data_IF_121229670611
#
_entry.id   IF_121229670611
#
_cell.length_a   1.000
_cell.length_b   1.000
_cell.length_c   1.000
_cell.angle_alpha   90.00
_cell.angle_beta   90.00
_cell.angle_gamma   90.00
#
_symmetry.space_group_name_H-M   'P 1'
#
loop_
_entity.id
_entity.type
_entity.pdbx_description
1 polymer ?
#
# COMPACT_ATOMS: atom_id res chain seq x y z
N UNK A 1 -2.08 4.91 49.56
CA UNK A 1 -3.09 4.87 48.09
C UNK A 1 -1.88 5.72 47.37
N UNK A 2 -1.01 4.70 46.26
CA UNK A 2 -0.14 5.54 45.67
C UNK A 2 -0.93 4.78 43.88
N UNK A 3 -0.73 6.20 43.23
CA UNK A 3 -1.55 5.80 41.94
C UNK A 3 0.04 5.91 41.44
N UNK A 4 0.37 4.56 40.41
CA UNK A 4 1.16 4.71 39.79
C UNK A 4 0.72 4.19 38.23
N UNK A 5 1.14 5.22 37.31
CA UNK A 5 1.56 5.06 35.73
C UNK A 5 0.28 5.24 34.78
N UNK A 6 -0.08 5.96 34.66
CA UNK A 6 -0.83 6.69 33.16
C UNK A 6 0.49 6.37 32.33
N UNK A 7 0.46 4.67 31.93
CA UNK A 7 1.09 4.74 30.54
C UNK A 7 0.65 5.37 29.57
N UNK A 8 1.58 7.01 29.26
CA UNK A 8 1.56 7.20 28.02
C UNK A 8 1.12 6.67 26.49
N UNK A 9 0.37 6.67 25.91
CA UNK A 9 0.19 6.05 24.41
C UNK A 9 1.28 6.18 23.86
N UNK A 10 2.54 5.33 24.09
CA UNK A 10 3.34 5.37 22.74
C UNK A 10 2.73 5.86 21.39
N UNK A 11 2.70 7.00 20.82
CA UNK A 11 2.71 7.39 19.66
C UNK A 11 3.61 6.57 18.59
N UNK A 12 3.43 5.28 18.19
CA UNK A 12 4.08 4.51 17.12
C UNK A 12 4.37 5.01 15.80
N UNK A 13 5.43 5.63 15.40
CA UNK A 13 5.51 6.58 14.58
C UNK A 13 6.02 5.69 13.50
N UNK A 14 4.40 5.97 12.50
CA UNK A 14 4.41 5.22 11.01
C UNK A 14 5.27 5.20 10.58
N UNK A 15 6.61 4.34 10.97
CA UNK A 15 7.73 4.59 10.07
C UNK A 15 7.42 4.32 8.20
N UNK A 16 5.89 3.67 7.49
CA UNK A 16 5.96 3.83 6.89
C UNK A 16 5.19 4.86 6.03
N UNK A 17 4.78 5.71 6.78
CA UNK A 17 4.25 7.35 6.33
C UNK A 17 5.25 8.03 6.73
N UNK A 18 6.18 8.21 7.44
CA UNK A 18 8.02 8.98 7.46
C UNK A 18 8.73 8.40 5.97
N UNK A 19 8.77 7.22 6.09
CA UNK A 19 9.61 6.67 5.00
C UNK A 19 9.16 7.08 3.57
N UNK A 20 7.76 7.76 3.09
CA UNK A 20 7.14 7.82 2.24
C UNK A 20 7.37 9.39 1.81
N UNK A 21 7.57 9.92 2.73
CA UNK A 21 8.32 11.29 2.22
C UNK A 21 9.60 11.35 1.82
N UNK A 22 10.11 11.82 0.63
CA UNK A 22 11.87 12.01 0.26
C UNK A 22 11.59 13.40 -1.01
N UNK A 23 13.22 13.75 -0.96
CA UNK A 23 13.39 14.86 -1.76
C UNK A 23 13.24 14.69 -3.21
N UNK A 24 12.16 15.20 -3.89
CA UNK A 24 12.77 15.70 -5.66
C UNK A 24 12.89 16.70 -6.13
N UNK A 25 13.76 17.15 -6.67
CA UNK A 25 14.68 18.08 -7.06
C UNK A 25 14.39 19.38 -5.65
N UNK A 26 14.86 19.21 -4.93
CA UNK A 26 14.63 19.79 -3.77
C UNK A 26 13.80 20.15 -3.04
N UNK A 27 12.61 19.29 -3.39
CA UNK A 27 11.42 19.73 -2.23
C UNK A 27 11.46 17.89 -1.91
N UNK A 28 10.81 18.08 -0.59
CA UNK A 28 10.49 17.34 -0.12
C UNK A 28 8.83 17.07 -0.16
N UNK A 29 8.67 15.43 -0.82
CA UNK A 29 7.28 15.21 -1.35
C UNK A 29 6.93 14.15 -0.90
N UNK A 30 5.44 13.82 -0.73
CA UNK A 30 4.93 12.63 -0.03
C UNK A 30 3.94 11.80 -1.15
N UNK A 31 4.60 10.48 -0.92
CA UNK A 31 4.14 9.51 -2.01
C UNK A 31 3.37 8.69 -1.34
N UNK A 32 2.11 9.35 -1.51
CA UNK A 32 0.73 9.21 -1.48
C UNK A 32 0.32 7.53 -1.64
N UNK A 33 0.43 7.29 -3.13
CA UNK A 33 0.08 6.03 -3.38
C UNK A 33 0.65 5.07 -2.99
N UNK A 34 2.53 5.14 -2.98
CA UNK A 34 2.96 4.24 -1.88
C UNK A 34 2.91 4.06 -0.65
N UNK A 35 2.23 4.99 -0.16
CA UNK A 35 2.12 4.83 1.35
C UNK A 35 0.45 3.99 1.62
N UNK A 36 -0.42 4.40 0.76
CA UNK A 36 -1.45 3.63 0.47
C UNK A 36 -1.53 2.13 0.38
N UNK A 37 -0.62 1.82 -0.85
CA UNK A 37 -0.32 0.67 -0.84
C UNK A 37 0.57 -0.48 0.12
N UNK A 38 1.47 0.54 0.43
CA UNK A 38 1.96 -0.06 1.78
C UNK A 38 0.98 -0.55 2.92
N UNK A 39 0.03 0.37 3.56
CA UNK A 39 -0.75 0.32 4.50
C UNK A 39 -1.67 -1.33 4.30
N UNK A 40 -2.22 -0.89 2.66
CA UNK A 40 -2.96 -2.11 2.47
C UNK A 40 -2.24 -3.21 2.88
N UNK A 41 -0.78 -3.80 2.32
CA UNK A 41 0.62 -4.91 2.50
C UNK A 41 0.32 -5.07 3.86
N UNK A 42 0.89 -4.08 4.94
CA UNK A 42 1.59 -4.10 6.38
C UNK A 42 0.45 -5.07 7.20
N UNK A 43 -0.24 -5.65 7.18
CA UNK A 43 -1.38 -6.57 8.00
C UNK A 43 -0.98 -7.85 7.22
N UNK A 44 -0.20 -7.92 6.16
CA UNK A 44 -0.01 -9.29 5.48
C UNK A 44 1.49 -9.80 6.03
N UNK A 45 2.62 -8.96 6.17
CA UNK A 45 3.78 -9.30 6.38
C UNK A 45 3.70 -10.34 7.72
N UNK A 46 4.94 -11.33 7.82
CA UNK A 46 5.23 -11.99 8.82
C UNK A 46 5.40 -11.73 9.47
N UNK A 47 6.20 -10.68 10.09
CA UNK A 47 7.12 -10.03 10.91
C UNK A 47 6.60 -8.74 11.15
N UNK A 48 6.48 -7.60 11.98
CA UNK A 48 6.70 -6.21 12.28
C UNK A 48 7.93 -5.67 11.91
N UNK A 49 9.34 -6.49 12.24
CA UNK A 49 10.31 -6.07 11.47
C UNK A 49 10.82 -6.29 10.14
N UNK A 50 9.52 -7.06 9.00
CA UNK A 50 9.53 -6.65 7.62
C UNK A 50 8.61 -5.61 7.39
N UNK A 51 8.70 -4.27 8.00
CA UNK A 51 7.77 -3.24 7.78
C UNK A 51 9.58 -2.30 7.01
N UNK A 52 10.37 -2.67 7.46
CA UNK A 52 11.22 -1.88 6.68
C UNK A 52 11.92 -2.43 5.21
N UNK A 53 11.35 -3.56 4.73
CA UNK A 53 11.53 -4.61 3.42
C UNK A 53 10.14 -3.75 2.78
N UNK A 54 9.14 -3.73 3.46
CA UNK A 54 7.76 -3.47 2.76
C UNK A 54 8.38 -1.74 2.66
N UNK A 55 8.57 -0.71 2.96
CA UNK A 55 9.49 0.67 2.68
C UNK A 55 10.25 0.15 1.72
N UNK A 56 10.98 -0.56 1.87
CA UNK A 56 11.98 -0.25 0.44
C UNK A 56 11.48 -1.08 -0.84
N UNK A 57 9.87 -1.74 -0.59
CA UNK A 57 9.27 -2.15 -1.57
C UNK A 57 8.80 -1.37 -2.27
N UNK A 58 7.80 -0.43 -1.44
CA UNK A 58 7.03 0.91 -1.66
C UNK A 58 7.85 1.87 -2.13
N UNK A 59 9.21 2.34 -1.87
CA UNK A 59 9.57 3.07 -3.00
C UNK A 59 10.14 2.45 -4.53
N UNK A 60 10.02 1.40 -4.27
CA UNK A 60 10.55 0.64 -6.07
C UNK A 60 9.11 0.35 -6.73
N UNK A 61 8.05 0.72 -5.94
CA UNK A 61 6.65 0.41 -6.65
C UNK A 61 6.53 2.00 -7.25
N UNK A 62 6.77 2.79 -6.27
CA UNK A 62 6.62 4.27 -6.36
C UNK A 62 7.32 4.90 -8.17
N UNK A 63 8.51 4.28 -7.86
CA UNK A 63 9.84 4.47 -9.09
C UNK A 63 9.65 3.54 -9.98
N UNK A 64 8.87 2.25 -10.21
CA UNK A 64 7.83 2.22 -11.03
C UNK A 64 7.03 2.41 -11.61
N UNK A 65 6.30 2.62 -10.65
CA UNK A 65 5.01 3.71 -11.42
C UNK A 65 4.96 4.95 -12.00
N UNK A 66 5.84 5.97 -11.91
CA UNK A 66 6.60 6.83 -11.82
C UNK A 66 7.06 6.84 -13.35
N UNK A 67 7.19 5.61 -13.78
CA UNK A 67 8.04 5.64 -15.38
C UNK A 67 7.14 5.79 -16.05
N UNK A 68 6.99 7.21 -16.94
CA UNK A 68 6.58 7.97 -18.22
C UNK A 68 6.36 6.93 -19.26
N UNK A 69 6.36 5.64 -19.32
CA UNK A 69 5.25 4.60 -19.73
C UNK A 69 3.97 3.82 -18.74
N UNK A 70 4.19 4.22 -17.46
CA UNK A 70 3.22 3.80 -16.76
C UNK A 70 2.14 4.63 -16.02
N UNK A 71 2.96 6.03 -15.69
CA UNK A 71 1.87 7.36 -15.65
C UNK A 71 0.86 7.13 -15.77
N UNK A 72 0.04 6.74 -17.36
CA UNK A 72 -1.12 7.25 -17.70
C UNK A 72 -1.80 5.53 -17.42
N UNK A 73 -1.22 4.78 -16.82
CA UNK A 73 -1.99 3.70 -16.32
C UNK A 73 -2.89 4.05 -14.91
N UNK A 74 -3.88 3.44 -14.94
CA UNK A 74 -4.80 3.53 -13.39
C UNK A 74 -3.82 2.78 -12.59
N UNK A 75 -3.94 3.27 -11.30
CA UNK A 75 -3.77 3.11 -9.59
C UNK A 75 -3.27 1.66 -9.94
N UNK A 76 -5.04 1.32 -10.01
CA UNK A 76 -4.55 -0.10 -9.08
C UNK A 76 -4.51 -1.54 -10.56
N UNK A 77 -4.01 -1.06 -11.28
CA UNK A 77 -3.36 -1.53 -12.47
C UNK A 77 -2.15 -1.81 -12.55
N UNK A 78 -1.47 -0.31 -11.96
CA UNK A 78 -0.08 -0.84 -11.96
C UNK A 78 0.52 -1.33 -10.34
N UNK A 79 -0.52 -1.32 -9.61
CA UNK A 79 0.10 -1.93 -8.15
C UNK A 79 -0.24 -3.52 -8.88
N UNK A 80 -1.34 -3.89 -9.17
CA UNK A 80 -1.32 -5.38 -9.97
C UNK A 80 -0.04 -5.61 -10.82
N UNK A 81 -0.23 -4.87 -11.68
CA UNK A 81 0.99 -5.54 -12.42
C UNK A 81 2.31 -5.43 -11.70
N UNK A 82 2.58 -4.42 -10.94
CA UNK A 82 3.74 -4.45 -10.20
C UNK A 82 4.04 -6.25 -9.04
N UNK A 83 3.11 -6.24 -8.57
CA UNK A 83 2.61 -7.85 -7.85
C UNK A 83 2.94 -8.73 -8.57
N UNK A 84 2.38 -9.11 -9.77
CA UNK A 84 2.51 -10.17 -10.68
C UNK A 84 4.26 -10.13 -11.15
N UNK A 85 4.73 -9.12 -11.82
CA UNK A 85 5.87 -8.87 -11.54
C UNK A 85 7.00 -9.85 -11.09
N UNK A 86 6.76 -9.26 -9.48
CA UNK A 86 7.68 -10.28 -8.52
C UNK A 86 7.27 -11.33 -8.37
N UNK A 87 6.17 -11.75 -8.74
CA UNK A 87 5.51 -13.27 -8.56
C UNK A 87 6.29 -14.34 -9.94
N UNK A 88 5.77 -13.46 -11.16
CA UNK A 88 6.59 -14.09 -12.45
C UNK A 88 8.01 -14.27 -11.91
N UNK A 89 8.94 -13.10 -11.44
CA UNK A 89 10.44 -13.33 -11.13
C UNK A 89 11.30 -14.02 -10.26
N UNK A 90 10.00 -14.21 -9.34
CA UNK A 90 9.99 -15.26 -7.81
C UNK A 90 11.27 -14.40 -6.79
N UNK A 91 10.38 -12.88 -6.87
CA UNK A 91 11.49 -12.26 -6.61
C UNK A 91 11.10 -12.15 -4.92
N UNK A 92 12.28 -12.04 -4.06
CA UNK A 92 13.09 -12.82 -2.94
C UNK A 92 12.03 -12.08 -1.59
N UNK A 93 11.60 -10.37 -2.15
CA UNK A 93 10.62 -9.58 -1.79
C UNK A 93 9.22 -10.47 -1.31
N UNK A 94 8.69 -11.29 -2.15
CA UNK A 94 7.95 -12.30 -1.44
C UNK A 94 7.41 -12.60 0.20
N UNK A 95 8.64 -13.62 0.23
CA UNK A 95 9.16 -14.20 1.41
C UNK A 95 9.02 -13.47 2.39
N UNK A 96 8.63 -12.10 2.16
CA UNK A 96 8.26 -11.11 4.06
C UNK A 96 6.60 -11.30 3.68
N UNK A 97 6.24 -12.07 3.13
CA UNK A 97 4.29 -11.82 3.58
C UNK A 97 4.44 -13.17 4.24
N UNK A 98 3.21 -13.67 4.81
CA UNK A 98 2.80 -14.56 5.43
C UNK A 98 2.49 -15.71 4.28
N UNK A 99 1.96 -14.90 3.24
CA UNK A 99 1.25 -15.92 1.96
C UNK A 99 0.81 -14.88 0.99
N UNK A 100 2.21 -15.10 0.11
CA UNK A 100 2.36 -14.28 -1.14
C UNK A 100 0.60 -14.44 -1.98
N UNK A 101 -0.23 -15.75 -1.76
CA UNK A 101 -1.72 -15.35 -2.54
C UNK A 101 -2.50 -14.68 -1.95
N UNK A 102 -1.90 -14.27 -0.85
CA UNK A 102 -3.15 -13.23 -0.21
C UNK A 102 -2.88 -11.60 -0.63
N UNK A 103 -1.26 -11.82 -0.55
CA UNK A 103 -1.05 -10.36 -1.87
C UNK A 103 -1.65 -10.24 -3.04
N UNK A 104 -1.69 -11.70 -3.56
CA UNK A 104 -1.62 -11.27 -5.34
C UNK A 104 -3.48 -11.30 -5.05
N UNK A 105 -4.30 -11.81 -4.49
CA UNK A 105 -5.81 -12.24 -3.98
C UNK A 105 -6.01 -10.34 -3.65
N UNK A 106 -5.07 -10.00 -2.93
CA UNK A 106 -5.74 -8.17 -2.63
C UNK A 106 -5.15 -7.92 -3.86
N UNK A 107 -4.30 -7.40 -4.53
CA UNK A 107 -4.07 -6.80 -5.80
C UNK A 107 -5.09 -7.07 -6.78
N UNK A 108 -5.62 -8.37 -7.05
CA UNK A 108 -6.72 -8.71 -8.00
C UNK A 108 -8.06 -7.87 -7.21
N UNK A 109 -8.49 -8.26 -6.28
CA UNK A 109 -9.51 -7.45 -5.94
C UNK A 109 -9.50 -6.15 -5.99
N UNK A 110 -8.66 -5.46 -5.52
CA UNK A 110 -8.36 -3.96 -6.17
C UNK A 110 -8.46 -3.82 -7.11
N UNK A 111 -7.83 -4.20 -8.28
CA UNK A 111 -8.13 -4.02 -9.67
C UNK A 111 -9.79 -4.24 -9.97
N UNK A 112 -9.87 -5.24 -9.56
CA UNK A 112 -11.66 -5.75 -10.02
C UNK A 112 -12.15 -4.78 -9.58
N UNK A 113 -12.40 -4.31 -8.27
CA UNK A 113 -13.16 -3.26 -8.14
C UNK A 113 -12.74 -1.83 -8.58
N UNK A 114 -11.61 -0.98 -9.36
CA UNK A 114 -11.30 -0.54 -9.87
C UNK A 114 -11.81 -0.73 -11.42
N UNK A 115 -11.74 -1.64 -11.96
CA UNK A 115 -12.33 -2.16 -13.02
C UNK A 115 -14.13 -1.59 -13.05
N UNK A 116 -14.93 -2.52 -12.15
CA UNK A 116 -16.00 -1.91 -11.93
C UNK A 116 -16.70 -0.46 -11.73
N UNK A 117 -15.47 0.03 -10.91
CA UNK A 117 -16.30 1.42 -10.50
C UNK A 117 -15.75 2.62 -12.05
N UNK A 118 -14.94 2.30 -12.57
CA UNK A 118 -14.89 2.51 -14.16
C UNK A 118 -15.93 2.94 -15.48
N UNK A 119 -16.94 1.46 -14.96
CA UNK A 119 -17.70 1.05 -16.13
C UNK A 119 -19.13 1.86 -15.62
N UNK A 120 -19.15 2.14 -14.01
CA UNK A 120 -20.29 2.53 -13.40
C UNK A 120 -21.28 0.91 -12.86
N UNK A 121 -20.68 0.00 -12.77
CA UNK A 121 -21.62 -1.38 -12.79
C UNK A 121 -22.26 -1.34 -11.85
N UNK A 122 -23.00 -1.92 -11.73
CA UNK A 122 -24.15 -1.89 -10.17
C UNK A 122 -23.08 -2.79 -9.32
N UNK A 123 -23.35 -2.28 -7.76
CA UNK A 123 -22.35 -2.49 -6.80
C UNK A 123 -21.04 -2.37 -6.51
N UNK A 124 -20.36 -1.37 -7.59
CA UNK A 124 -19.35 -1.09 -8.20
C UNK A 124 -18.53 -0.18 -6.43
N UNK A 125 -19.64 0.35 -5.45
CA UNK A 125 -19.33 0.79 -4.08
C UNK A 125 -18.93 -0.07 -3.52
N UNK A 126 -19.88 -0.79 -3.17
CA UNK A 126 -19.40 -2.02 -2.43
C UNK A 126 -18.27 -3.20 -2.46
N UNK A 127 -18.27 -2.97 -3.92
CA UNK A 127 -16.86 -3.57 -4.30
C UNK A 127 -15.45 -2.91 -3.84
N UNK A 128 -15.66 -1.63 -4.10
CA UNK A 128 -14.49 -0.74 -4.04
C UNK A 128 -14.29 -0.75 -2.41
N UNK A 129 -15.22 -0.81 -1.43
CA UNK A 129 -15.41 -0.69 -0.08
C UNK A 129 -14.50 -1.95 0.21
N UNK A 130 -15.11 -3.18 0.16
CA UNK A 130 -14.75 -4.52 0.18
C UNK A 130 -13.15 -5.02 -0.34
N UNK A 131 -12.60 -4.28 -1.12
CA UNK A 131 -11.23 -4.32 -1.76
C UNK A 131 -10.29 -3.40 -0.67
N UNK A 132 -10.88 -2.30 0.36
CA UNK A 132 -9.96 -1.09 0.94
C UNK A 132 -10.05 -0.54 0.08
N UNK A 133 -10.60 -0.06 -0.75
CA UNK A 133 -9.98 1.00 -1.58
C UNK A 133 -11.16 2.47 -1.23
N UNK A 134 -11.85 2.23 -0.57
CA UNK A 134 -12.55 3.21 -0.16
C UNK A 134 -12.53 4.59 1.09
N UNK A 135 -12.43 5.68 0.85
CA UNK A 135 -11.81 6.35 2.29
C UNK A 135 -12.87 6.85 3.06
N UNK A 136 -13.78 6.03 3.82
CA UNK A 136 -14.45 6.39 4.69
C UNK A 136 -13.34 7.17 5.83
N UNK A 137 -12.54 7.03 6.05
CA UNK A 137 -11.63 7.42 6.82
C UNK A 137 -11.28 9.18 6.25
N UNK A 138 -11.57 10.32 6.62
CA UNK A 138 -11.72 11.59 6.74
C UNK A 138 -10.04 11.75 7.27
N UNK A 139 -9.14 11.26 6.74
CA UNK A 139 -8.08 12.10 7.23
C UNK A 139 -7.54 12.99 6.36
N UNK A 140 -8.19 14.18 6.61
CA UNK A 140 -7.93 14.86 5.98
C UNK A 140 -6.35 15.50 5.54
N UNK A 141 -5.18 15.29 4.76
CA UNK A 141 -4.41 15.54 4.30
C UNK A 141 -4.36 17.19 4.74
#
# INVERSE_FOLDING_TARGET
MAETNGTEPVIEEDLLRTAMYWEENGVLVFHVDAYNFGKSLKPLLKNQLDVHELIKMMRSYELYRSDPRRVMNALYTNRYTYIMKLVETRDSRLEWFRNFQEVQALVQKQKAAQDKARTAEPGWQEAMRDAGIWDDDKETF
#
